data_IF_612223490168
#
_entry.id   IF_612223490168
#
_cell.length_a   1.000
_cell.length_b   1.000
_cell.length_c   1.000
_cell.angle_alpha   90.00
_cell.angle_beta   90.00
_cell.angle_gamma   90.00
#
_symmetry.space_group_name_H-M   'P 1'
#
loop_
_entity.id
_entity.type
_entity.pdbx_description
1 polymer ?
#
# COMPACT_ATOMS: atom_id res chain seq x y z
N UNK A 1 6.45 -17.96 -9.03
CA UNK A 1 4.83 -16.52 -9.33
C UNK A 1 5.37 -15.38 -8.38
N UNK A 2 5.61 -13.98 -8.52
CA UNK A 2 5.64 -13.02 -7.57
C UNK A 2 4.69 -13.53 -6.11
N UNK A 3 2.96 -13.15 -6.53
CA UNK A 3 2.46 -13.74 -4.88
C UNK A 3 3.44 -14.80 -4.37
N UNK A 4 3.94 -15.86 -4.68
CA UNK A 4 4.82 -16.71 -3.94
C UNK A 4 5.69 -15.93 -3.24
N UNK A 5 6.55 -15.25 -3.80
CA UNK A 5 7.88 -14.45 -3.13
C UNK A 5 7.04 -13.63 -2.41
N UNK A 6 6.56 -13.02 -2.48
CA UNK A 6 5.61 -12.28 -1.39
C UNK A 6 5.23 -12.72 -0.06
N UNK A 7 4.43 -14.14 -0.81
CA UNK A 7 4.18 -14.95 0.96
C UNK A 7 5.68 -15.32 1.60
N UNK A 8 6.79 -15.54 0.76
CA UNK A 8 8.09 -15.73 1.32
C UNK A 8 8.76 -14.66 2.44
N UNK A 9 7.94 -13.31 1.71
CA UNK A 9 8.27 -12.44 2.69
C UNK A 9 7.27 -12.09 3.74
N UNK A 10 5.86 -12.77 4.20
CA UNK A 10 5.43 -12.73 4.97
C UNK A 10 3.85 -12.11 5.42
N UNK A 11 3.81 -12.08 3.48
CA UNK A 11 2.52 -11.63 3.58
C UNK A 11 1.33 -12.89 3.71
N UNK A 12 0.25 -12.64 3.68
CA UNK A 12 -0.75 -13.37 3.59
C UNK A 12 -0.99 -13.71 2.10
N UNK A 13 -1.72 -14.91 1.64
CA UNK A 13 -1.74 -15.31 0.45
C UNK A 13 -2.47 -14.49 -0.45
N UNK A 14 -3.35 -14.11 0.51
CA UNK A 14 -4.72 -12.54 -0.58
C UNK A 14 -4.11 -11.46 -0.60
N UNK A 15 -3.27 -11.03 0.20
CA UNK A 15 -2.27 -9.56 0.62
C UNK A 15 -1.16 -9.81 -0.77
N UNK A 16 -1.04 -10.69 -0.93
CA UNK A 16 0.91 -11.39 -1.98
C UNK A 16 -0.08 -11.41 -3.19
N UNK A 17 -1.06 -11.58 -3.18
CA UNK A 17 -1.67 -12.14 -4.39
C UNK A 17 -2.34 -10.19 -5.30
N UNK A 18 -2.77 -9.87 -4.24
CA UNK A 18 -3.35 -8.58 -4.69
C UNK A 18 -2.07 -7.32 -4.76
N UNK A 19 -0.90 -7.32 -3.93
CA UNK A 19 0.36 -6.79 -4.04
C UNK A 19 0.75 -6.86 -5.76
N UNK A 20 0.81 -8.75 -5.80
CA UNK A 20 1.57 -9.08 -7.32
C UNK A 20 0.96 -8.63 -7.87
N UNK A 21 -0.33 -8.58 -8.07
CA UNK A 21 -1.87 -8.05 -9.21
C UNK A 21 -1.62 -6.98 -9.49
N UNK A 22 -1.04 -5.76 -8.53
CA UNK A 22 -0.96 -4.10 -8.28
C UNK A 22 0.64 -4.19 -8.91
N UNK A 23 1.54 -4.83 -9.19
CA UNK A 23 2.75 -4.98 -9.53
C UNK A 23 2.54 -5.31 -11.17
N UNK A 24 1.62 -6.32 -11.44
CA UNK A 24 1.77 -6.65 -12.73
C UNK A 24 1.34 -5.52 -13.53
N UNK A 25 0.34 -4.80 -13.15
CA UNK A 25 -0.44 -3.69 -13.95
C UNK A 25 0.04 -2.38 -13.58
N UNK A 26 1.20 -2.36 -13.41
CA UNK A 26 2.24 -1.63 -13.54
C UNK A 26 1.81 -0.19 -12.69
N UNK A 27 0.76 -0.42 -11.20
CA UNK A 27 0.27 0.62 -10.38
C UNK A 27 1.31 1.57 -10.01
N UNK A 28 1.04 2.71 -9.91
CA UNK A 28 2.29 3.47 -9.03
C UNK A 28 1.81 3.03 -7.35
N UNK A 29 0.54 3.11 -7.06
CA UNK A 29 0.09 3.38 -5.80
C UNK A 29 -1.11 1.94 -5.46
N UNK A 30 -0.49 1.03 -5.15
CA UNK A 30 -1.62 -0.08 -4.17
C UNK A 30 -2.63 0.48 -2.52
N UNK A 31 -3.87 0.93 -3.03
CA UNK A 31 -4.27 1.18 -1.30
C UNK A 31 -5.21 -0.15 -0.80
N UNK A 32 -5.03 0.42 0.52
CA UNK A 32 -5.46 -1.05 1.37
C UNK A 32 -5.96 -0.15 2.63
N UNK A 33 -6.66 -0.10 3.38
CA UNK A 33 -7.46 0.21 4.49
C UNK A 33 -6.59 -0.56 6.11
N UNK A 34 -6.46 -1.92 5.65
CA UNK A 34 -5.49 -2.81 6.05
C UNK A 34 -3.85 -2.45 7.28
N UNK A 35 -4.00 -1.85 8.10
CA UNK A 35 -2.37 -1.34 8.59
C UNK A 35 -1.35 -2.14 9.05
N UNK A 36 -1.78 -3.52 9.22
CA UNK A 36 -0.65 -4.70 8.73
C UNK A 36 -0.18 -5.18 7.83
N UNK A 37 -0.74 -4.66 7.29
CA UNK A 37 -0.41 -4.77 5.38
C UNK A 37 0.72 -3.49 5.17
N UNK A 38 0.06 -2.64 5.21
CA UNK A 38 0.74 -0.79 5.04
C UNK A 38 2.08 -1.01 5.80
N UNK A 39 2.17 -1.02 7.14
CA UNK A 39 3.15 -1.46 7.81
C UNK A 39 4.36 -2.03 7.78
N UNK A 40 3.79 -3.43 6.64
CA UNK A 40 4.92 -4.84 6.34
C UNK A 40 5.32 -4.10 4.87
N UNK A 41 4.30 -3.69 4.35
CA UNK A 41 4.71 -2.92 2.84
C UNK A 41 5.80 -2.02 3.10
N UNK A 42 5.21 -0.68 3.96
CA UNK A 42 6.85 0.02 3.84
C UNK A 42 7.90 -0.17 4.52
N UNK A 43 7.85 -1.47 5.75
CA UNK A 43 9.22 -1.78 5.99
C UNK A 43 10.13 -2.92 5.10
N UNK A 44 9.06 -3.12 3.82
CA UNK A 44 9.35 -3.98 2.87
C UNK A 44 9.75 -3.37 1.63
N UNK A 45 9.77 -2.20 2.00
CA UNK A 45 9.48 -1.14 0.28
C UNK A 45 10.79 -1.24 -0.58
N UNK A 46 11.65 -2.04 -0.28
CA UNK A 46 12.84 -2.26 -1.21
C UNK A 46 12.84 -3.45 -2.07
N UNK A 47 11.74 -3.82 -1.80
CA UNK A 47 11.46 -5.42 -2.14
C UNK A 47 10.39 -5.20 -2.88
N UNK A 48 9.59 -4.21 -3.02
CA UNK A 48 8.09 -3.61 -3.57
C UNK A 48 8.07 -3.24 -5.02
N UNK A 49 6.86 -3.45 -5.49
CA UNK A 49 7.28 -2.71 -7.25
C UNK A 49 6.55 -1.55 -7.34
N UNK A 50 5.74 -1.55 -6.01
CA UNK A 50 4.10 -1.20 -5.88
C UNK A 50 4.38 -0.01 -4.39
N UNK A 51 4.16 1.10 -4.55
CA UNK A 51 3.76 1.82 -3.15
C UNK A 51 2.62 1.57 -2.46
N UNK A 52 2.45 0.34 -1.54
CA UNK A 52 1.29 0.81 -0.81
C UNK A 52 1.03 1.58 0.55
N UNK A 53 -0.44 2.63 0.62
CA UNK A 53 -0.80 3.38 1.13
C UNK A 53 -1.86 3.10 1.52
N UNK A 54 -2.52 4.00 2.95
CA UNK A 54 -3.79 3.60 3.31
C UNK A 54 -4.36 5.26 2.08
N UNK A 55 -5.77 5.03 1.53
CA UNK A 55 -6.14 6.04 0.64
C UNK A 55 -6.63 7.49 1.34
N UNK A 56 -7.19 7.53 2.54
CA UNK A 56 -6.95 8.60 3.39
C UNK A 56 -5.63 8.92 3.52
N UNK A 57 -5.02 8.51 4.26
CA UNK A 57 -3.53 9.41 4.10
C UNK A 57 -3.09 10.11 3.18
N UNK A 58 -2.67 9.12 1.52
CA UNK A 58 -2.66 9.57 0.38
C UNK A 58 -3.15 10.90 0.28
N UNK A 59 -4.79 10.76 0.25
CA UNK A 59 -5.39 11.96 -0.34
C UNK A 59 -5.32 13.29 0.72
N UNK A 60 -4.53 13.29 1.91
CA UNK A 60 -4.68 14.12 3.08
C UNK A 60 -2.82 14.80 2.30
N UNK A 61 -2.15 13.87 2.08
CA UNK A 61 -0.66 14.20 1.32
C UNK A 61 -1.09 15.04 -0.11
N UNK A 62 -2.23 14.56 -1.14
CA UNK A 62 -1.55 14.65 -2.47
C UNK A 62 -2.77 15.34 -3.05
N UNK A 63 -4.05 15.66 -2.32
CA UNK A 63 -5.15 16.92 -2.84
C UNK A 63 -5.57 18.22 -1.68
N UNK A 64 -4.46 18.00 -0.50
CA UNK A 64 -5.00 18.78 0.36
C UNK A 64 -6.35 19.06 0.67
N UNK A 65 -6.41 18.88 1.81
CA UNK A 65 -7.59 19.01 2.80
C UNK A 65 -7.90 20.53 2.30
N UNK A 66 -8.81 21.21 1.54
CA UNK A 66 -9.48 22.23 1.35
C UNK A 66 -10.06 22.48 2.51
N UNK A 67 -9.51 23.63 3.25
CA UNK A 67 -9.57 24.04 4.66
C UNK A 67 -9.70 23.54 5.67
N UNK A 68 -8.46 24.15 6.77
CA UNK A 68 -8.96 24.65 8.18
C UNK A 68 -9.92 23.67 8.64
N UNK A 69 -9.66 22.32 9.69
CA UNK A 69 -10.36 21.55 10.68
C UNK A 69 -9.63 21.61 11.90
N UNK A 70 -9.00 22.67 12.14
CA UNK A 70 -8.87 22.88 13.43
C UNK A 70 -8.79 24.62 14.15
N UNK A 71 -10.11 24.82 14.02
CA UNK A 71 -10.66 25.70 14.95
C UNK A 71 -11.63 25.16 15.30
N UNK A 72 -11.85 24.21 16.67
CA UNK A 72 -12.74 24.03 17.77
C UNK A 72 -12.58 23.09 18.99
#
# INVERSE_FOLDING_TARGET
MRGKQLEALGFKEYDALHIACAESGKADVFFTADDAVIRRAKRLQSQLHVQVENPHTWLQEHIGTGDNYHDR
#
